data_IF_542389591895
#
_entry.id   IF_542389591895
#
_cell.length_a   1.000
_cell.length_b   1.000
_cell.length_c   1.000
_cell.angle_alpha   90.00
_cell.angle_beta   90.00
_cell.angle_gamma   90.00
#
_symmetry.space_group_name_H-M   'P 1'
#
loop_
_entity.id
_entity.type
_entity.pdbx_description
1 polymer ?
#
# COMPACT_ATOMS: atom_id res chain seq x y z
N UNK A 1 -34.04 -9.27 -14.11
CA UNK A 1 -33.25 -8.06 -14.63
C UNK A 1 -31.61 -8.22 -15.32
N UNK A 2 -31.75 -8.07 -16.78
CA UNK A 2 -30.48 -8.30 -17.04
C UNK A 2 -29.62 -7.25 -16.76
N UNK A 3 -28.62 -7.16 -15.55
CA UNK A 3 -27.54 -6.26 -15.28
C UNK A 3 -26.78 -5.90 -16.70
N UNK A 4 -27.25 -4.51 -17.04
CA UNK A 4 -26.56 -3.78 -18.36
C UNK A 4 -25.07 -3.90 -17.86
N UNK A 5 -24.16 -4.21 -18.93
CA UNK A 5 -22.54 -3.80 -18.65
C UNK A 5 -22.38 -2.30 -18.72
N UNK A 6 -21.49 -1.76 -17.77
CA UNK A 6 -20.46 -0.34 -17.67
C UNK A 6 -19.24 -0.34 -18.51
N UNK A 7 -18.84 -1.36 -18.20
CA UNK A 7 -17.56 -1.12 -19.08
C UNK A 7 -17.22 -2.26 -18.95
N UNK A 8 -16.86 -3.08 -20.12
CA UNK A 8 -16.27 -4.44 -21.24
C UNK A 8 -15.13 -4.40 -21.42
N UNK A 9 -14.02 -5.34 -20.91
CA UNK A 9 -12.94 -5.25 -21.43
C UNK A 9 -12.44 -6.55 -21.72
N UNK A 10 -11.90 -6.64 -23.10
CA UNK A 10 -11.86 -7.42 -24.11
C UNK A 10 -10.35 -7.70 -24.34
N UNK A 11 -9.71 -9.16 -23.99
CA UNK A 11 -8.43 -9.17 -24.24
C UNK A 11 -6.98 -8.59 -24.56
N UNK A 12 -7.26 -7.24 -24.02
CA UNK A 12 -6.38 -6.12 -23.44
C UNK A 12 -4.94 -6.38 -22.92
N UNK A 13 -4.23 -5.94 -23.83
CA UNK A 13 -2.45 -5.85 -23.32
C UNK A 13 -2.19 -4.56 -24.03
N UNK A 14 -1.00 -4.30 -23.26
CA UNK A 14 -0.17 -3.27 -23.20
C UNK A 14 1.42 -2.99 -23.06
N UNK A 15 1.81 -2.94 -24.45
CA UNK A 15 3.89 -2.77 -24.55
C UNK A 15 3.95 -1.38 -24.37
N UNK A 16 5.17 -1.26 -23.48
CA UNK A 16 5.60 -0.57 -23.73
C UNK A 16 7.32 -0.85 -24.38
N UNK A 17 7.94 0.53 -25.17
CA UNK A 17 8.91 0.54 -25.53
C UNK A 17 9.91 0.77 -24.58
N UNK A 18 10.92 0.56 -24.19
CA UNK A 18 12.00 1.22 -23.50
C UNK A 18 13.34 1.36 -24.26
N UNK A 19 13.54 2.55 -24.38
CA UNK A 19 14.39 3.00 -25.49
C UNK A 19 15.79 2.81 -23.76
N UNK A 20 16.74 2.03 -23.94
CA UNK A 20 18.18 2.18 -23.52
C UNK A 20 18.89 3.47 -24.15
N UNK A 21 18.73 4.58 -23.63
CA UNK A 21 19.74 5.49 -23.78
C UNK A 21 21.11 5.68 -23.40
N UNK A 22 22.39 4.93 -23.93
CA UNK A 22 23.54 5.48 -23.32
C UNK A 22 23.97 6.13 -24.58
N UNK A 23 23.34 7.24 -24.71
CA UNK A 23 24.53 8.15 -25.54
C UNK A 23 23.89 9.37 -24.88
N UNK A 24 24.50 10.22 -24.28
CA UNK A 24 24.71 11.75 -23.50
C UNK A 24 25.14 12.81 -24.32
N UNK A 25 25.98 12.42 -25.26
CA UNK A 25 26.55 13.51 -25.84
C UNK A 25 27.16 13.20 -27.31
N UNK A 26 26.74 14.28 -28.49
CA UNK A 26 27.18 14.13 -29.93
C UNK A 26 28.69 13.93 -30.31
N UNK A 27 29.52 14.28 -28.84
CA UNK A 27 31.29 13.90 -28.47
C UNK A 27 31.09 12.53 -28.89
N UNK A 28 29.99 11.72 -28.42
CA UNK A 28 30.36 9.99 -28.15
C UNK A 28 30.26 9.64 -29.83
N UNK A 29 29.45 10.22 -30.59
CA UNK A 29 29.22 9.92 -31.94
C UNK A 29 30.65 10.06 -32.66
N UNK A 30 31.22 11.15 -32.12
CA UNK A 30 32.76 11.45 -33.10
C UNK A 30 33.52 10.48 -32.58
N UNK A 31 33.71 9.95 -31.38
CA UNK A 31 35.15 9.41 -30.87
C UNK A 31 34.55 7.81 -31.29
N UNK A 32 33.58 7.15 -31.26
CA UNK A 32 33.45 5.64 -31.54
C UNK A 32 32.75 5.27 -32.77
N UNK A 33 32.74 5.64 -33.72
CA UNK A 33 32.08 5.34 -34.85
C UNK A 33 32.04 3.95 -35.59
N UNK A 34 32.54 2.99 -35.10
CA UNK A 34 32.87 1.71 -35.12
C UNK A 34 31.29 1.11 -34.02
N UNK A 35 31.69 1.36 -32.62
CA UNK A 35 31.40 0.95 -31.67
C UNK A 35 29.24 1.63 -31.98
N UNK A 36 29.29 2.96 -32.44
CA UNK A 36 28.00 3.35 -32.49
C UNK A 36 27.23 2.26 -33.44
N UNK A 37 27.86 1.90 -34.82
CA UNK A 37 27.39 0.73 -36.03
C UNK A 37 26.88 -0.39 -35.37
N UNK A 38 27.45 -1.36 -34.20
CA UNK A 38 27.92 -2.39 -33.28
C UNK A 38 26.85 -2.83 -32.26
N UNK A 39 26.69 -1.23 -31.71
CA UNK A 39 25.65 -1.20 -30.19
C UNK A 39 24.70 -1.52 -30.88
N UNK A 40 23.72 -2.66 -31.00
CA UNK A 40 22.59 -3.11 -31.23
C UNK A 40 21.51 -2.18 -30.10
N UNK A 41 20.89 -1.69 -30.12
CA UNK A 41 19.80 -0.95 -29.74
C UNK A 41 18.91 -1.93 -28.84
N UNK A 42 19.38 -2.75 -28.12
CA UNK A 42 18.34 -3.29 -27.40
C UNK A 42 16.93 -2.66 -26.64
N UNK A 43 16.16 -2.59 -27.57
CA UNK A 43 15.02 -1.78 -27.12
C UNK A 43 14.06 -3.32 -26.27
N UNK A 44 14.29 -2.76 -25.04
CA UNK A 44 13.33 -4.20 -23.63
C UNK A 44 11.94 -3.72 -24.30
N UNK A 45 11.52 -4.53 -24.81
CA UNK A 45 9.96 -4.18 -24.66
C UNK A 45 9.34 -4.79 -22.54
N UNK A 46 8.36 -3.73 -22.33
CA UNK A 46 8.44 -3.95 -21.18
C UNK A 46 6.55 -3.84 -21.29
N UNK A 47 6.26 -5.41 -20.79
CA UNK A 47 4.78 -5.52 -20.97
C UNK A 47 3.79 -5.19 -19.99
N UNK A 48 3.05 -4.07 -20.04
CA UNK A 48 2.41 -3.59 -18.42
C UNK A 48 1.24 -4.62 -18.47
N UNK A 49 0.80 -5.01 -19.67
CA UNK A 49 -0.43 -5.71 -19.31
C UNK A 49 -0.61 -6.92 -20.52
N UNK A 50 -0.97 -8.30 -20.37
CA UNK A 50 -1.52 -9.51 -20.62
C UNK A 50 -2.06 -9.95 -20.75
N UNK A 51 -3.48 -9.82 -21.98
CA UNK A 51 -4.48 -10.47 -22.18
C UNK A 51 -5.50 -10.33 -21.12
N UNK A 52 -5.71 -8.88 -20.96
CA UNK A 52 -6.94 -8.72 -19.57
C UNK A 52 -8.31 -9.14 -19.89
N UNK A 53 -9.04 -9.44 -19.54
CA UNK A 53 -10.26 -9.61 -20.06
C UNK A 53 -11.10 -9.50 -18.63
N UNK A 54 -12.30 -8.70 -18.53
CA UNK A 54 -13.10 -8.71 -17.40
C UNK A 54 -14.50 -7.65 -17.67
N UNK A 55 -15.80 -7.54 -17.37
CA UNK A 55 -17.10 -6.96 -17.44
C UNK A 55 -17.11 -6.00 -16.09
N UNK A 56 -17.69 -5.12 -15.87
CA UNK A 56 -17.98 -4.44 -14.88
C UNK A 56 -19.92 -3.76 -15.11
N UNK A 57 -20.88 -4.08 -14.49
CA UNK A 57 -22.26 -3.55 -14.14
C UNK A 57 -22.26 -2.70 -13.83
N UNK A 58 -23.26 -1.73 -14.14
CA UNK A 58 -24.08 -0.50 -13.72
C UNK A 58 -24.46 -0.72 -12.39
N UNK A 59 -24.11 0.24 -11.25
CA UNK A 59 -23.92 0.08 -10.15
C UNK A 59 -23.16 -0.64 -9.37
N UNK A 60 -22.41 -1.30 -9.76
CA UNK A 60 -21.17 -2.36 -8.97
C UNK A 60 -19.98 -1.54 -9.08
N UNK A 61 -19.88 -1.75 -7.60
CA UNK A 61 -18.29 -0.94 -7.22
C UNK A 61 -17.54 -2.33 -6.96
N UNK A 62 -16.59 -2.13 -7.87
CA UNK A 62 -15.50 -2.97 -8.32
C UNK A 62 -13.66 -2.30 -8.04
N UNK A 63 -13.32 -3.58 -7.44
CA UNK A 63 -12.10 -2.84 -6.79
C UNK A 63 -11.06 -3.64 -8.36
N UNK A 64 -10.19 -2.75 -8.73
CA UNK A 64 -8.72 -3.65 -9.22
C UNK A 64 -7.21 -3.35 -7.90
N UNK A 65 -6.65 -4.41 -7.60
CA UNK A 65 -6.27 -4.55 -6.38
C UNK A 65 -4.61 -5.78 -7.46
N UNK A 66 -3.67 -5.30 -6.81
CA UNK A 66 -2.47 -6.08 -7.26
C UNK A 66 -0.87 -5.34 -6.41
N UNK A 67 0.29 -6.48 -6.82
CA UNK A 67 1.77 -5.52 -6.24
C UNK A 67 1.68 -4.13 -7.03
N UNK A 68 2.59 -3.34 -6.70
CA UNK A 68 3.32 -2.82 -7.23
C UNK A 68 4.13 -2.73 -8.58
N UNK A 69 3.85 -2.45 -9.56
CA UNK A 69 4.11 -2.80 -10.88
C UNK A 69 3.51 -4.03 -11.80
N UNK A 70 2.42 -4.53 -10.96
CA UNK A 70 1.70 -5.31 -11.69
C UNK A 70 0.76 -4.77 -12.81
N UNK A 71 0.56 -3.65 -13.19
CA UNK A 71 0.13 -2.75 -14.39
C UNK A 71 -1.35 -2.32 -13.99
N UNK A 72 -1.59 -2.27 -13.01
CA UNK A 72 -3.17 -1.54 -12.47
C UNK A 72 -3.09 -0.43 -12.77
N UNK A 73 -1.90 0.91 -12.52
CA UNK A 73 -1.99 2.26 -12.86
C UNK A 73 -2.22 2.02 -14.94
N UNK A 74 -1.89 1.37 -14.98
CA UNK A 74 -1.50 1.28 -17.28
C UNK A 74 -3.25 0.81 -17.44
N UNK A 75 -3.93 -0.15 -16.60
CA UNK A 75 -4.86 -0.49 -16.82
C UNK A 75 -5.46 0.74 -16.64
N UNK A 76 -5.61 1.33 -15.67
CA UNK A 76 -6.71 2.55 -15.36
C UNK A 76 -6.43 3.68 -16.21
N UNK A 77 -5.39 3.80 -16.42
CA UNK A 77 -4.91 4.91 -17.42
C UNK A 77 -5.62 4.27 -19.23
N UNK A 78 -5.83 3.30 -19.39
CA UNK A 78 -6.71 2.90 -20.45
C UNK A 78 -7.89 2.86 -20.41
N UNK A 79 -8.64 2.46 -19.04
CA UNK A 79 -10.47 2.36 -19.04
C UNK A 79 -10.44 4.01 -18.70
N UNK A 80 -9.48 5.36 -18.27
CA UNK A 80 -9.69 6.43 -18.53
C UNK A 80 -9.92 7.16 -20.16
N UNK A 81 -9.07 6.17 -20.73
CA UNK A 81 -8.88 6.80 -22.16
C UNK A 81 -7.82 7.45 -22.41
N UNK A 82 -6.72 7.61 -21.61
CA UNK A 82 -5.48 8.16 -21.92
C UNK A 82 -4.41 7.11 -22.61
N UNK A 83 -3.97 5.88 -22.30
CA UNK A 83 -3.99 4.99 -23.22
C UNK A 83 -4.46 4.35 -24.03
N UNK A 84 -4.55 3.92 -25.13
CA UNK A 84 -4.78 3.27 -26.24
C UNK A 84 -4.06 1.83 -25.45
N UNK A 85 -4.85 0.99 -25.17
CA UNK A 85 -4.79 -0.65 -25.37
C UNK A 85 -3.30 -0.98 -27.15
N UNK A 86 -2.44 -2.07 -26.92
CA UNK A 86 -1.80 -2.20 -28.25
C UNK A 86 -2.17 -3.46 -29.00
N UNK A 87 -3.37 -4.16 -28.05
CA UNK A 87 -4.31 -5.35 -28.19
C UNK A 87 -5.32 -5.50 -27.87
N UNK A 88 -6.43 -5.51 -28.04
CA UNK A 88 -8.12 -5.90 -27.63
C UNK A 88 -8.33 -4.48 -27.87
N UNK A 89 -9.79 -4.17 -26.74
CA UNK A 89 -10.98 -3.38 -26.67
C UNK A 89 -11.29 -3.11 -25.22
N UNK A 90 -11.81 -2.05 -25.42
CA UNK A 90 -12.37 -1.34 -24.23
C UNK A 90 -13.49 -0.55 -24.29
N UNK A 91 -15.10 -1.04 -23.91
CA UNK A 91 -16.37 -0.71 -24.54
C UNK A 91 -16.15 0.17 -22.96
N UNK A 92 -16.57 1.31 -23.02
CA UNK A 92 -17.47 2.35 -22.07
C UNK A 92 -19.31 2.36 -22.09
N UNK A 93 -20.02 2.16 -21.26
CA UNK A 93 -21.14 2.94 -21.74
C UNK A 93 -21.37 3.62 -20.49
N UNK A 94 -21.69 4.75 -21.04
CA UNK A 94 -21.57 6.25 -20.00
C UNK A 94 -20.41 7.16 -19.99
N UNK A 95 -20.99 8.24 -19.13
CA UNK A 95 -19.96 9.60 -18.85
C UNK A 95 -19.08 8.70 -17.60
N UNK A 96 -17.72 7.96 -17.96
CA UNK A 96 -16.88 7.97 -17.12
C UNK A 96 -15.97 9.44 -16.85
N UNK A 97 -15.42 9.52 -15.45
CA UNK A 97 -14.65 10.57 -14.46
C UNK A 97 -13.73 9.84 -14.28
N UNK A 98 -12.20 10.28 -14.50
CA UNK A 98 -10.93 9.74 -13.91
C UNK A 98 -10.84 10.79 -12.91
N UNK A 99 -10.76 10.17 -11.68
CA UNK A 99 -10.11 10.90 -10.34
C UNK A 99 -9.05 9.98 -10.58
N UNK A 100 -7.44 10.25 -11.45
CA UNK A 100 -6.10 9.51 -11.30
C UNK A 100 -5.74 11.01 -11.23
N UNK A 101 -5.01 11.15 -10.35
CA UNK A 101 -3.94 12.53 -10.12
C UNK A 101 -4.58 13.45 -9.46
N UNK A 102 -5.66 13.51 -8.32
CA UNK A 102 -6.46 14.56 -7.89
C UNK A 102 -5.60 16.20 -8.29
N UNK A 103 -6.06 16.67 -8.85
CA UNK A 103 -5.27 18.11 -9.19
C UNK A 103 -5.38 18.22 -10.65
N UNK A 104 -5.11 17.56 -11.33
CA UNK A 104 -5.02 17.56 -12.76
C UNK A 104 -6.12 18.54 -13.18
N UNK A 105 -5.14 19.56 -14.10
CA UNK A 105 -6.09 20.13 -14.36
C UNK A 105 -5.81 22.02 -13.59
N UNK A 106 -5.41 21.96 -12.36
CA UNK A 106 -5.28 23.38 -11.64
C UNK A 106 -3.56 23.90 -12.33
N UNK A 107 -3.77 25.23 -11.49
CA UNK A 107 -2.89 26.37 -12.30
C UNK A 107 -2.17 26.89 -10.49
N UNK A 108 -0.81 26.51 -10.75
CA UNK A 108 -0.34 27.08 -9.22
C UNK A 108 -0.51 28.68 -9.39
N UNK A 109 -0.64 29.09 -10.67
CA UNK A 109 -0.53 30.72 -10.41
C UNK A 109 -1.98 31.57 -10.39
N UNK A 110 -2.79 30.56 -10.15
CA UNK A 110 -5.00 30.81 -10.51
C UNK A 110 -4.82 30.79 -8.61
N UNK A 111 -5.58 31.34 -8.79
CA UNK A 111 -6.82 31.30 -6.80
C UNK A 111 -7.23 30.04 -7.07
N UNK A 112 -7.32 29.57 -5.63
CA UNK A 112 -8.09 28.61 -5.55
C UNK A 112 -9.52 28.63 -6.14
N UNK A 113 -10.37 29.65 -6.11
CA UNK A 113 -11.82 30.18 -6.89
C UNK A 113 -11.25 29.35 -8.26
N UNK A 114 -10.46 30.51 -9.04
CA UNK A 114 -9.97 29.96 -10.42
C UNK A 114 -9.87 28.43 -10.60
N UNK A 115 -9.61 28.09 -9.82
CA UNK A 115 -8.92 26.77 -10.08
C UNK A 115 -10.68 25.71 -10.05
N UNK A 116 -11.16 25.97 -9.03
CA UNK A 116 -12.70 25.37 -8.63
C UNK A 116 -13.46 25.59 -10.57
N UNK A 117 -13.44 26.61 -10.88
CA UNK A 117 -13.73 27.29 -12.23
C UNK A 117 -12.71 26.07 -13.44
N UNK A 118 -11.75 26.14 -13.57
CA UNK A 118 -10.72 25.56 -14.35
C UNK A 118 -11.03 23.72 -14.40
N UNK A 119 -11.25 23.30 -13.21
CA UNK A 119 -11.04 22.12 -12.96
C UNK A 119 -12.63 21.38 -13.35
N UNK A 120 -14.01 22.52 -13.03
CA UNK A 120 -15.37 22.34 -13.34
C UNK A 120 -15.50 22.33 -14.58
N UNK A 121 -14.72 23.34 -15.52
CA UNK A 121 -15.11 23.10 -16.68
C UNK A 121 -14.37 21.89 -17.55
N UNK A 122 -13.09 21.34 -16.92
CA UNK A 122 -12.58 19.97 -17.71
C UNK A 122 -13.07 19.39 -17.50
N UNK A 123 -13.91 18.46 -15.79
CA UNK A 123 -15.02 17.95 -15.71
C UNK A 123 -16.46 18.00 -16.46
N UNK A 124 -16.18 19.15 -17.64
CA UNK A 124 -17.69 19.69 -18.38
C UNK A 124 -18.73 19.98 -18.19
N UNK A 125 -18.76 21.27 -16.90
CA UNK A 125 -19.53 21.72 -15.80
C UNK A 125 -20.11 22.98 -16.92
N UNK A 126 -20.53 24.14 -17.21
CA UNK A 126 -20.67 25.17 -17.38
C UNK A 126 -20.35 26.35 -16.02
N UNK A 127 -20.37 27.09 -16.33
CA UNK A 127 -20.05 28.64 -15.05
C UNK A 127 -21.36 28.59 -14.31
N UNK A 128 -22.73 28.54 -14.70
CA UNK A 128 -23.47 28.52 -13.88
C UNK A 128 -23.70 27.11 -13.24
N UNK A 129 -23.33 26.31 -13.68
CA UNK A 129 -23.45 25.18 -12.42
C UNK A 129 -22.22 25.16 -11.91
N UNK A 130 -21.42 25.63 -11.86
CA UNK A 130 -20.01 25.60 -10.96
C UNK A 130 -20.46 26.89 -9.96
N UNK A 131 -21.30 28.22 -10.26
CA UNK A 131 -21.78 29.07 -9.50
C UNK A 131 -22.59 28.05 -8.12
N UNK A 132 -23.65 27.52 -9.06
CA UNK A 132 -24.82 26.64 -8.43
C UNK A 132 -24.12 26.26 -7.29
N UNK A 133 -23.11 25.12 -7.59
CA UNK A 133 -22.40 24.54 -6.01
C UNK A 133 -20.93 25.22 -5.48
N UNK A 134 -20.29 26.30 -5.84
CA UNK A 134 -19.16 26.86 -5.64
C UNK A 134 -19.06 26.76 -4.25
N UNK A 135 -20.21 27.35 -2.93
CA UNK A 135 -20.02 27.63 -1.79
C UNK A 135 -20.36 25.94 -1.14
N UNK A 136 -20.87 24.78 -1.70
CA UNK A 136 -20.68 23.90 -1.40
C UNK A 136 -19.47 22.80 -1.50
N UNK A 137 -18.80 23.04 -2.82
CA UNK A 137 -17.18 22.79 -2.84
C UNK A 137 -16.42 23.41 -1.78
N UNK A 138 -16.28 24.83 -1.76
CA UNK A 138 -15.58 25.22 -0.64
C UNK A 138 -15.83 24.78 0.66
N UNK A 139 -17.22 24.66 1.15
CA UNK A 139 -17.71 24.53 2.46
C UNK A 139 -16.72 22.82 2.69
N UNK A 140 -17.06 21.41 1.51
CA UNK A 140 -16.69 20.63 1.84
C UNK A 140 -15.22 20.73 2.20
N UNK A 141 -14.55 21.44 1.28
CA UNK A 141 -13.30 21.44 1.19
C UNK A 141 -12.30 22.05 3.07
N UNK A 142 -13.52 23.21 3.20
CA UNK A 142 -13.08 23.71 4.38
C UNK A 142 -11.79 24.63 3.78
N UNK A 143 -11.91 25.54 3.20
CA UNK A 143 -11.20 26.49 2.58
C UNK A 143 -11.64 28.12 2.15
N UNK A 144 -12.54 28.01 3.00
CA UNK A 144 -13.12 29.60 2.91
C UNK A 144 -12.28 30.46 2.62
N UNK A 145 -11.77 31.00 3.87
CA UNK A 145 -10.59 31.68 4.05
C UNK A 145 -9.26 31.81 3.26
N UNK A 146 -9.13 31.01 2.38
CA UNK A 146 -8.06 30.56 1.55
C UNK A 146 -8.06 30.74 0.04
N UNK A 147 -9.56 30.79 -0.65
CA UNK A 147 -10.12 30.44 -1.77
C UNK A 147 -9.52 32.06 -3.13
N UNK A 148 -9.36 32.97 -2.08
CA UNK A 148 -8.71 34.11 -3.23
C UNK A 148 -7.35 33.88 -3.42
N UNK A 149 -6.71 33.21 -2.24
CA UNK A 149 -5.08 32.50 -2.42
C UNK A 149 -5.18 31.84 -3.45
N UNK A 150 -3.56 32.39 -4.02
CA UNK A 150 -2.77 31.43 -5.15
C UNK A 150 -2.76 29.88 -4.53
N UNK A 151 -3.38 29.16 -5.63
CA UNK A 151 -2.82 27.31 -5.20
C UNK A 151 -1.71 27.10 -5.02
N UNK A 152 -0.01 27.76 -5.37
CA UNK A 152 1.17 27.56 -5.11
C UNK A 152 1.12 27.81 -3.61
N UNK A 153 0.13 28.39 -2.72
CA UNK A 153 0.46 29.04 -1.30
C UNK A 153 -0.04 27.88 -0.85
N UNK A 154 -1.04 26.74 -1.22
CA UNK A 154 -1.77 25.83 -0.53
C UNK A 154 -0.41 24.74 -0.36
N UNK A 155 -0.87 23.99 0.76
CA UNK A 155 -0.22 22.76 1.04
C UNK A 155 -0.49 21.89 0.34
N UNK A 156 0.00 20.95 0.29
CA UNK A 156 -0.79 19.16 -0.26
C UNK A 156 -1.86 18.89 -0.17
N UNK A 157 -1.77 19.02 1.07
CA UNK A 157 -3.50 18.07 1.63
C UNK A 157 -4.63 19.32 0.91
N UNK A 158 -4.72 20.86 1.11
CA UNK A 158 -5.18 21.92 0.89
C UNK A 158 -5.47 21.60 -0.77
N UNK A 159 -4.47 21.29 -0.99
CA UNK A 159 -4.96 21.29 -2.74
C UNK A 159 -5.74 20.01 -2.92
N UNK A 160 -5.34 18.54 -2.08
CA UNK A 160 -5.92 17.89 -2.40
C UNK A 160 -7.77 17.44 -2.33
N UNK A 161 -7.93 18.39 -1.06
CA UNK A 161 -9.12 18.61 -0.26
C UNK A 161 -9.84 19.39 -1.13
N UNK A 162 -9.47 20.48 -1.89
CA UNK A 162 -10.34 21.05 -3.26
C UNK A 162 -10.57 20.54 -4.46
N UNK A 163 -9.69 19.58 -4.86
CA UNK A 163 -9.46 18.77 -6.52
C UNK A 163 -10.84 17.68 -6.01
N UNK A 164 -10.77 16.81 -4.63
CA UNK A 164 -11.59 16.24 -4.19
C UNK A 164 -13.41 17.00 -3.55
N UNK A 165 -13.15 17.79 -2.81
CA UNK A 165 -14.66 18.82 -3.40
C UNK A 165 -15.16 18.66 -4.71
N UNK A 166 -14.45 19.56 -5.69
CA UNK A 166 -14.65 19.86 -6.64
C UNK A 166 -15.37 18.56 -7.31
N UNK A 167 -14.17 17.38 -7.86
CA UNK A 167 -14.42 15.98 -8.12
C UNK A 167 -15.33 15.38 -7.66
N UNK A 168 -15.75 15.33 -6.30
CA UNK A 168 -17.19 14.84 -5.86
C UNK A 168 -18.97 15.43 -6.45
N UNK A 169 -18.89 16.57 -6.99
CA UNK A 169 -19.68 16.88 -7.82
C UNK A 169 -20.05 16.63 -9.25
N UNK A 170 -19.17 15.70 -9.91
CA UNK A 170 -19.04 14.92 -11.03
C UNK A 170 -20.36 14.68 -11.27
N UNK A 171 -21.02 14.97 -12.42
CA UNK A 171 -22.37 13.97 -13.11
C UNK A 171 -22.20 12.97 -13.42
N UNK A 172 -20.90 12.45 -12.95
CA UNK A 172 -20.37 11.12 -13.65
C UNK A 172 -21.61 10.09 -14.00
N UNK A 173 -21.55 9.01 -14.52
CA UNK A 173 -22.41 7.41 -14.69
C UNK A 173 -20.98 6.42 -13.83
N UNK A 174 -19.58 7.23 -14.38
CA UNK A 174 -18.78 5.65 -13.62
C UNK A 174 -17.93 6.26 -13.29
N UNK A 175 -17.14 6.41 -11.96
CA UNK A 175 -16.11 6.89 -11.48
C UNK A 175 -14.92 5.98 -11.16
N UNK A 176 -13.64 6.45 -11.71
CA UNK A 176 -12.16 5.87 -11.30
C UNK A 176 -11.42 6.71 -10.70
N UNK A 177 -11.32 6.09 -9.13
CA UNK A 177 -10.65 6.19 -8.05
C UNK A 177 -9.35 5.75 -7.93
N UNK A 178 -8.15 6.64 -7.69
CA UNK A 178 -7.10 5.81 -7.91
C UNK A 178 -6.54 6.27 -6.15
N UNK A 179 -5.80 5.42 -5.48
CA UNK A 179 -5.42 5.60 -3.83
C UNK A 179 -5.59 6.68 -3.38
N UNK A 180 -7.05 7.76 -3.76
CA UNK A 180 -7.37 8.93 -2.97
C UNK A 180 -7.63 8.95 -1.93
N UNK A 181 -8.22 7.65 -1.33
CA UNK A 181 -8.50 7.01 0.19
C UNK A 181 -7.02 7.61 1.47
N UNK A 182 -6.16 7.83 1.08
CA UNK A 182 -5.33 7.66 1.61
C UNK A 182 -4.51 9.40 1.87
N UNK A 183 -5.58 10.03 1.51
CA UNK A 183 -4.58 11.72 1.73
C UNK A 183 -5.47 13.05 2.31
N UNK A 184 -5.00 13.75 2.89
CA UNK A 184 -5.71 14.19 4.04
C UNK A 184 -5.61 14.23 5.28
N UNK A 185 -6.36 14.83 6.12
CA UNK A 185 -6.36 14.73 7.60
C UNK A 185 -7.24 13.90 7.75
N UNK A 186 -7.28 13.04 9.39
CA UNK A 186 -8.15 12.36 9.97
C UNK A 186 -10.09 12.93 9.35
N UNK A 187 -9.96 14.36 9.79
CA UNK A 187 -11.52 14.51 10.07
C UNK A 187 -11.75 14.34 8.23
N UNK A 188 -10.73 14.95 6.64
CA UNK A 188 -11.23 14.72 5.91
C UNK A 188 -11.36 13.50 5.02
N UNK A 189 -10.73 12.64 5.80
CA UNK A 189 -10.93 11.02 5.19
C UNK A 189 -11.85 10.56 5.45
N UNK A 190 -12.31 11.00 6.45
CA UNK A 190 -13.81 10.31 6.98
C UNK A 190 -15.01 11.06 6.16
N UNK A 191 -15.38 12.20 5.96
CA UNK A 191 -16.07 12.77 4.73
C UNK A 191 -15.78 12.36 3.44
N UNK A 192 -14.08 11.51 2.89
CA UNK A 192 -14.27 10.65 2.01
C UNK A 192 -15.11 9.10 1.76
N UNK A 193 -15.08 8.52 3.14
CA UNK A 193 -15.53 7.51 3.49
C UNK A 193 -16.71 7.72 3.45
N UNK A 194 -17.41 8.78 3.73
CA UNK A 194 -19.11 9.06 3.75
C UNK A 194 -19.58 9.12 2.75
N UNK A 195 -18.85 9.94 1.88
CA UNK A 195 -19.00 10.02 -0.05
C UNK A 195 -18.87 8.73 -0.81
N UNK A 196 -17.96 8.00 -0.23
CA UNK A 196 -17.85 6.20 -1.20
C UNK A 196 -19.25 5.22 -0.53
N UNK A 197 -19.48 5.46 0.89
CA UNK A 197 -20.72 5.12 1.62
C UNK A 197 -21.82 5.53 0.89
N UNK A 198 -22.05 6.79 0.34
CA UNK A 198 -23.08 7.48 -0.32
C UNK A 198 -23.11 7.19 -1.65
N UNK A 199 -21.91 6.67 -2.49
CA UNK A 199 -22.03 6.78 -3.83
C UNK A 199 -22.79 4.95 -3.80
N UNK A 200 -22.11 4.01 -3.02
CA UNK A 200 -22.66 2.74 -3.25
C UNK A 200 -24.04 2.50 -2.59
N UNK A 201 -24.84 3.06 -1.79
CA UNK A 201 -25.96 3.29 -1.67
C UNK A 201 -26.97 3.61 -2.26
N UNK A 202 -26.31 4.88 -3.69
CA UNK A 202 -27.09 5.58 -4.41
C UNK A 202 -27.05 4.59 -5.54
N UNK A 203 -26.54 3.24 -5.79
CA UNK A 203 -25.95 2.74 -7.12
C UNK A 203 -24.77 3.09 -8.18
N UNK A 204 -24.10 4.62 -7.83
CA UNK A 204 -22.59 4.50 -8.53
C UNK A 204 -22.39 3.64 -8.97
N UNK A 205 -21.33 3.26 -10.45
CA UNK A 205 -20.67 2.72 -10.69
C UNK A 205 -19.38 3.34 -10.41
N UNK A 206 -18.82 2.39 -9.32
CA UNK A 206 -17.00 2.55 -9.46
C UNK A 206 -16.38 1.83 -9.53
N UNK A 207 -15.10 2.15 -9.72
CA UNK A 207 -13.51 0.95 -10.21
C UNK A 207 -12.70 1.85 -9.28
N UNK A 208 -12.59 0.99 -8.37
CA UNK A 208 -11.42 1.46 -7.39
C UNK A 208 -10.34 0.70 -7.63
N UNK A 209 -9.17 1.61 -7.55
CA UNK A 209 -8.14 1.52 -7.25
C UNK A 209 -6.90 1.36 -6.02
N UNK A 210 -6.30 0.06 -5.24
CA UNK A 210 -6.10 0.53 -4.09
C UNK A 210 -5.04 -0.92 -4.09
N UNK A 211 -4.30 -0.64 -3.62
CA UNK A 211 -3.47 -1.90 -2.27
C UNK A 211 -4.16 -1.88 -0.87
N UNK A 212 -5.10 -1.24 -0.35
CA UNK A 212 -5.37 -1.55 0.64
C UNK A 212 -6.84 -2.17 0.92
N UNK A 213 -6.56 -3.54 1.02
CA UNK A 213 -7.67 -4.81 1.29
C UNK A 213 -9.05 -4.30 2.13
N UNK A 214 -8.23 -3.75 3.12
CA UNK A 214 -9.93 -3.35 4.25
C UNK A 214 -10.62 -2.54 3.59
N UNK A 215 -10.27 -1.52 2.95
CA UNK A 215 -11.13 -0.49 1.94
C UNK A 215 -11.70 -1.29 0.92
N UNK A 216 -10.81 -2.09 0.67
CA UNK A 216 -11.59 -3.31 -0.88
C UNK A 216 -12.64 -3.92 -0.61
N UNK A 217 -12.30 -4.70 0.82
CA UNK A 217 -13.18 -5.48 1.52
C UNK A 217 -14.99 -4.51 1.96
N UNK A 218 -14.43 -3.32 2.27
CA UNK A 218 -15.66 -2.56 2.93
C UNK A 218 -16.70 -2.10 1.61
N UNK A 219 -15.60 -1.43 0.42
CA UNK A 219 -16.41 -0.54 -0.61
C UNK A 219 -16.83 -1.80 -1.61
N UNK A 220 -16.32 -2.64 -1.75
CA UNK A 220 -16.11 -3.28 -3.56
C UNK A 220 -17.39 -5.00 -3.45
N UNK A 221 -17.87 -4.85 -4.16
CA UNK A 221 -18.95 -5.54 -4.42
C UNK A 221 -17.92 -7.21 -4.87
N UNK A 222 -17.16 -6.69 -5.97
CA UNK A 222 -16.23 -7.55 -6.58
C UNK A 222 -15.02 -6.99 -6.45
N UNK A 223 -13.52 -7.48 -6.70
CA UNK A 223 -12.77 -7.04 -7.50
C UNK A 223 -11.78 -8.01 -8.48
N UNK A 224 -10.76 -7.53 -8.93
CA UNK A 224 -9.55 -7.98 -9.61
C UNK A 224 -8.46 -7.93 -8.91
N UNK A 225 -8.06 -9.01 -9.05
CA UNK A 225 -6.33 -9.23 -9.25
C UNK A 225 -5.63 -9.45 -10.03
N UNK A 226 -4.48 -8.47 -10.37
CA UNK A 226 -3.48 -8.25 -11.46
C UNK A 226 -2.36 -8.79 -10.53
N UNK A 227 -1.47 -9.78 -11.21
CA UNK A 227 -0.15 -9.99 -10.94
C UNK A 227 0.58 -10.30 -12.27
N UNK A 228 1.73 -10.07 -12.02
CA UNK A 228 2.98 -9.77 -13.23
C UNK A 228 2.48 -9.74 -14.58
N UNK A 229 1.55 -8.96 -14.26
CA UNK A 229 0.80 -8.03 -15.61
C UNK A 229 -0.72 -8.97 -16.41
N UNK A 230 -1.14 -10.24 -15.03
CA UNK A 230 -2.15 -10.92 -15.78
C UNK A 230 -3.29 -10.66 -15.02
N UNK A 231 -4.28 -11.27 -14.94
CA UNK A 231 -5.10 -11.52 -13.97
C UNK A 231 -5.09 -12.64 -13.54
N UNK A 232 -4.96 -12.76 -12.24
CA UNK A 232 -4.84 -13.88 -11.39
C UNK A 232 -6.38 -13.92 -10.90
N UNK A 233 -7.03 -13.31 -10.65
CA UNK A 233 -8.61 -14.08 -10.01
C UNK A 233 -9.23 -12.80 -9.95
N UNK A 234 -10.44 -12.97 -10.27
CA UNK A 234 -11.78 -12.16 -10.29
C UNK A 234 -12.71 -12.96 -9.58
N UNK A 235 -13.86 -12.22 -8.46
CA UNK A 235 -14.34 -12.26 -7.90
C UNK A 235 -14.75 -11.75 -6.60
N UNK A 236 -15.53 -12.33 -5.60
CA UNK A 236 -16.44 -11.31 -4.59
C UNK A 236 -14.81 -10.60 -3.92
N UNK A 237 -15.26 -9.17 -3.39
CA UNK A 237 -13.71 -8.80 -2.86
C UNK A 237 -13.05 -9.44 -1.11
N UNK A 238 -13.85 -9.88 -0.52
CA UNK A 238 -13.49 -11.33 0.37
C UNK A 238 -12.35 -12.40 -0.74
N UNK A 239 -12.91 -13.01 -1.67
CA UNK A 239 -12.11 -13.98 -2.12
C UNK A 239 -10.72 -13.34 -2.71
N UNK A 240 -11.25 -12.28 -3.22
CA UNK A 240 -9.97 -11.70 -4.18
C UNK A 240 -8.47 -10.89 -2.34
N UNK A 241 -8.71 -10.96 -2.08
CA UNK A 241 -8.22 -10.20 -0.55
C UNK A 241 -7.29 -11.49 -0.03
N UNK A 242 -8.05 -12.31 -0.10
CA UNK A 242 -7.56 -13.49 0.24
C UNK A 242 -6.70 -14.23 -0.18
N UNK A 243 -6.59 -13.71 -1.85
CA UNK A 243 -5.70 -14.38 -2.81
C UNK A 243 -4.67 -13.86 -2.66
N UNK A 244 -4.96 -12.42 -2.97
CA UNK A 244 -3.91 -11.55 -2.39
C UNK A 244 -3.14 -11.33 -1.67
N UNK A 245 -3.56 -12.00 -0.16
CA UNK A 245 -2.38 -12.43 1.12
C UNK A 245 -1.68 -13.21 0.98
N UNK A 246 -2.77 -14.27 -0.11
CA UNK A 246 -1.48 -15.72 -0.56
C UNK A 246 -0.54 -15.28 -1.13
N UNK A 247 -0.52 -14.44 -2.23
CA UNK A 247 0.87 -13.82 -3.19
C UNK A 247 1.98 -13.45 -2.15
N UNK A 248 1.78 -13.13 -1.27
CA UNK A 248 2.80 -12.17 -0.26
C UNK A 248 3.04 -13.28 0.89
N UNK A 249 2.22 -14.59 1.15
CA UNK A 249 2.48 -15.61 1.83
C UNK A 249 3.76 -16.90 0.67
N UNK A 250 3.33 -16.75 -0.26
CA UNK A 250 3.48 -17.76 -1.67
C UNK A 250 5.21 -16.84 -1.84
N UNK A 251 5.43 -15.72 -2.05
CA UNK A 251 7.00 -14.72 -1.92
C UNK A 251 7.74 -15.81 -0.82
N UNK A 252 7.44 -15.60 0.63
CA UNK A 252 7.88 -16.20 1.80
C UNK A 252 7.99 -17.44 1.58
N UNK A 253 7.42 -18.13 1.00
CA UNK A 253 7.28 -19.83 0.51
C UNK A 253 7.98 -20.48 -0.13
N UNK A 254 9.09 -19.17 -1.36
CA UNK A 254 10.23 -19.60 -1.41
C UNK A 254 11.34 -19.25 -1.06
N UNK A 255 11.44 -18.73 0.03
CA UNK A 255 12.21 -18.84 1.38
C UNK A 255 12.08 -19.80 2.04
N UNK A 256 10.81 -20.40 2.02
CA UNK A 256 10.57 -21.33 3.50
C UNK A 256 11.30 -23.16 3.52
N UNK A 257 12.29 -23.13 2.95
CA UNK A 257 12.81 -24.60 3.33
C UNK A 257 14.09 -24.39 4.76
N UNK A 258 13.64 -22.72 4.88
CA UNK A 258 14.41 -22.37 6.57
C UNK A 258 13.54 -21.72 7.07
N UNK A 259 12.63 -22.19 8.10
CA UNK A 259 12.01 -20.92 8.91
C UNK A 259 13.01 -19.60 9.63
N UNK A 260 14.54 -20.22 9.58
CA UNK A 260 15.49 -19.66 10.27
C UNK A 260 16.28 -19.10 8.69
N UNK A 261 16.91 -17.88 8.71
CA UNK A 261 17.80 -17.86 7.75
C UNK A 261 18.95 -16.76 8.12
N UNK A 262 19.73 -16.39 7.29
CA UNK A 262 21.06 -15.39 7.94
C UNK A 262 22.48 -15.72 7.56
N UNK A 263 23.40 -14.92 7.94
CA UNK A 263 24.67 -15.27 7.33
C UNK A 263 25.56 -16.09 8.32
N UNK A 264 25.09 -16.29 9.72
CA UNK A 264 25.74 -17.20 10.59
C UNK A 264 26.21 -15.74 11.33
N UNK A 265 26.53 -16.34 12.89
CA UNK A 265 27.46 -15.39 13.78
C UNK A 265 26.91 -15.32 15.18
N UNK A 266 25.53 -15.56 15.09
CA UNK A 266 24.85 -15.86 16.18
C UNK A 266 23.48 -16.91 16.10
N UNK A 267 23.15 -17.80 17.02
CA UNK A 267 21.71 -18.42 16.47
C UNK A 267 20.68 -17.93 17.67
N UNK A 268 19.35 -17.88 17.39
CA UNK A 268 18.12 -17.79 18.43
C UNK A 268 17.82 -18.92 18.41
N UNK A 269 17.86 -19.35 19.53
CA UNK A 269 17.28 -20.89 19.77
C UNK A 269 15.85 -20.77 21.03
N UNK A 270 15.60 -22.19 21.53
CA UNK A 270 14.71 -21.77 22.77
C UNK A 270 13.64 -21.00 23.10
N UNK A 271 12.96 -20.45 22.12
CA UNK A 271 12.25 -19.54 22.05
C UNK A 271 10.96 -19.80 22.90
N UNK A 272 10.38 -19.05 23.69
CA UNK A 272 9.24 -19.24 24.85
C UNK A 272 8.58 -18.20 24.87
N UNK A 273 6.91 -18.37 25.16
CA UNK A 273 6.12 -17.59 25.14
C UNK A 273 5.31 -17.92 26.86
N UNK A 274 4.95 -17.03 27.41
CA UNK A 274 4.72 -17.52 28.64
C UNK A 274 2.67 -17.67 28.25
N UNK A 275 2.15 -17.60 27.61
CA UNK A 275 0.80 -17.62 27.35
C UNK A 275 0.54 -17.92 25.87
N UNK A 276 -0.58 -18.68 25.38
CA UNK A 276 -0.68 -18.87 24.11
C UNK A 276 -1.92 -18.35 23.69
N UNK A 277 -2.91 -17.82 24.71
CA UNK A 277 -4.35 -17.10 24.62
C UNK A 277 -3.96 -16.36 25.32
N UNK A 278 -4.62 -14.77 25.45
CA UNK A 278 -4.53 -13.11 26.03
C UNK A 278 -5.60 -12.84 26.26
N UNK A 279 -6.31 -12.30 27.30
CA UNK A 279 -7.51 -11.41 27.35
C UNK A 279 -7.16 -10.22 28.03
N UNK A 280 -8.56 -9.11 27.80
CA UNK A 280 -8.32 -8.30 28.48
C UNK A 280 -7.70 -7.74 29.65
N UNK A 281 -7.64 -8.98 30.97
CA UNK A 281 -7.12 -8.84 32.05
C UNK A 281 -5.54 -9.48 31.67
N UNK A 282 -5.38 -9.63 30.77
CA UNK A 282 -3.84 -10.22 30.79
C UNK A 282 -3.05 -9.12 30.02
N UNK A 283 -2.25 -8.17 30.26
CA UNK A 283 -1.78 -6.74 30.64
C UNK A 283 -0.40 -7.33 29.79
N UNK A 284 0.49 -8.05 30.15
CA UNK A 284 1.67 -8.54 29.17
C UNK A 284 1.39 -9.31 28.84
N UNK A 285 1.92 -9.70 27.38
CA UNK A 285 2.86 -10.69 26.89
C UNK A 285 4.13 -11.30 26.79
N UNK A 286 4.60 -11.78 27.46
CA UNK A 286 5.89 -11.95 27.74
C UNK A 286 6.67 -13.01 26.71
N UNK A 287 8.02 -13.19 26.07
CA UNK A 287 8.57 -13.91 25.06
C UNK A 287 9.69 -13.63 25.28
N UNK A 288 10.95 -15.06 25.29
CA UNK A 288 12.19 -14.97 25.53
C UNK A 288 12.54 -15.64 24.36
N UNK A 289 13.86 -15.68 24.11
CA UNK A 289 14.76 -16.78 23.40
C UNK A 289 15.93 -16.81 23.77
N UNK A 290 16.77 -17.70 23.58
CA UNK A 290 18.15 -17.85 23.81
C UNK A 290 19.20 -17.74 22.36
N UNK A 291 20.26 -16.86 22.56
CA UNK A 291 21.32 -15.93 21.91
C UNK A 291 22.44 -16.87 22.24
N UNK A 292 22.80 -17.64 21.44
CA UNK A 292 23.92 -18.62 21.17
C UNK A 292 25.06 -17.95 20.20
N UNK A 293 26.38 -16.95 20.36
CA UNK A 293 26.96 -16.48 19.36
C UNK A 293 27.96 -17.98 19.05
N UNK A 294 28.32 -17.81 17.47
CA UNK A 294 29.76 -18.56 16.89
C UNK A 294 30.55 -18.43 17.56
N UNK A 295 31.75 -19.60 17.10
CA UNK A 295 32.68 -19.37 17.99
C UNK A 295 33.48 -18.62 17.46
N UNK A 296 34.33 -17.32 18.20
CA UNK A 296 35.25 -16.30 17.42
C UNK A 296 34.51 -15.56 16.90
N UNK A 297 33.57 -15.14 17.31
CA UNK A 297 32.62 -13.83 16.83
C UNK A 297 33.32 -12.90 17.90
N UNK A 298 33.21 -11.55 17.37
CA UNK A 298 33.86 -10.81 18.48
C UNK A 298 33.26 -8.91 17.80
N UNK A 299 31.66 -8.93 18.05
CA UNK A 299 30.81 -7.98 17.29
C UNK A 299 29.92 -7.88 18.47
N UNK A 300 29.21 -6.82 17.91
CA UNK A 300 27.93 -6.50 19.02
C UNK A 300 26.77 -7.06 18.28
N UNK A 301 25.87 -7.53 19.11
CA UNK A 301 24.18 -7.75 18.39
C UNK A 301 23.25 -6.86 18.53
N UNK A 302 23.05 -6.06 17.78
CA UNK A 302 21.23 -6.06 17.58
C UNK A 302 20.39 -6.69 17.49
N UNK A 303 19.72 -7.27 18.61
CA UNK A 303 18.39 -8.33 18.43
C UNK A 303 17.89 -6.83 18.62
N UNK A 304 16.61 -7.26 17.78
CA UNK A 304 14.58 -7.17 17.74
C UNK A 304 13.96 -8.36 17.82
N UNK A 305 12.85 -8.07 17.76
CA UNK A 305 11.14 -8.67 17.02
C UNK A 305 10.85 -7.85 16.65
N UNK A 306 9.58 -8.40 16.07
CA UNK A 306 8.73 -7.59 14.90
C UNK A 306 7.17 -8.71 15.38
N UNK A 307 6.06 -8.10 15.78
CA UNK A 307 4.80 -8.66 15.76
C UNK A 307 3.84 -8.25 14.64
N UNK A 308 3.40 -9.19 13.81
CA UNK A 308 3.20 -9.25 12.94
C UNK A 308 1.29 -10.02 13.21
N UNK A 309 0.64 -9.57 12.34
CA UNK A 309 -0.81 -10.05 12.15
C UNK A 309 -1.20 -11.34 11.46
N UNK A 310 -2.30 -12.18 11.32
CA UNK A 310 -2.78 -13.09 10.06
C UNK A 310 -2.30 -12.35 8.99
N UNK A 311 -2.60 -11.06 8.64
CA UNK A 311 -2.74 -10.47 7.70
C UNK A 311 -0.63 -10.12 6.74
N UNK A 312 0.03 -10.58 7.54
CA UNK A 312 1.28 -9.63 7.68
C UNK A 312 2.11 -8.83 8.06
N UNK A 313 0.65 -7.68 8.62
CA UNK A 313 1.28 -6.56 8.63
C UNK A 313 1.86 -6.60 9.85
N UNK A 314 3.10 -5.53 9.64
CA UNK A 314 4.01 -5.23 10.81
C UNK A 314 2.85 -4.66 11.48
N UNK A 315 3.03 -4.56 12.79
CA UNK A 315 1.98 -4.08 14.28
C UNK A 315 3.11 -3.36 15.06
N UNK A 316 4.29 -3.85 15.36
CA UNK A 316 5.12 -3.15 16.28
C UNK A 316 6.37 -3.77 16.31
N UNK A 317 7.58 -3.47 16.33
CA UNK A 317 8.74 -4.20 16.29
C UNK A 317 10.14 -3.47 17.22
N UNK A 318 11.09 -3.72 17.56
CA UNK A 318 12.38 -2.76 18.24
C UNK A 318 13.23 -3.87 18.42
N UNK A 319 14.11 -3.32 18.84
CA UNK A 319 15.48 -4.01 19.18
C UNK A 319 16.31 -3.15 20.50
N UNK A 320 17.45 -3.64 21.08
CA UNK A 320 17.89 -3.26 22.02
C UNK A 320 18.98 -1.84 21.69
N UNK A 321 18.72 -1.29 20.60
CA UNK A 321 19.35 -0.17 20.47
C UNK A 321 18.01 1.51 20.44
N UNK A 322 17.03 0.55 19.70
CA UNK A 322 15.71 1.74 19.69
C UNK A 322 15.15 1.80 20.93
N UNK A 323 15.44 0.57 21.92
CA UNK A 323 14.80 1.32 23.65
C UNK A 323 16.05 1.98 23.93
N UNK A 324 14.98 2.91 25.13
CA UNK A 324 16.08 4.22 25.74
C UNK A 324 16.74 3.37 26.52
N UNK A 325 17.12 2.70 27.07
CA UNK A 325 18.26 1.83 27.60
C UNK A 325 18.76 0.93 26.64
N UNK A 326 19.81 1.94 25.93
CA UNK A 326 20.69 1.24 24.69
C UNK A 326 21.60 -0.01 25.50
N UNK A 327 20.79 -0.98 25.07
CA UNK A 327 21.82 -2.11 25.94
C UNK A 327 22.54 -3.08 25.05
N UNK A 328 24.02 -2.77 25.16
CA UNK A 328 25.52 -3.33 24.23
C UNK A 328 25.26 -4.27 24.04
N UNK A 329 24.84 -5.37 23.73
CA UNK A 329 25.28 -6.71 24.03
C UNK A 329 26.23 -7.46 22.86
N UNK A 330 27.49 -7.06 23.69
CA UNK A 330 29.11 -8.05 22.68
C UNK A 330 28.70 -9.27 23.01
N UNK A 331 29.13 -9.83 22.02
CA UNK A 331 29.23 -11.31 21.39
C UNK A 331 30.38 -12.02 21.54
N UNK A 332 31.20 -11.77 22.49
CA UNK A 332 32.25 -12.19 22.84
C UNK A 332 32.00 -13.26 24.00
N UNK A 333 33.40 -14.10 24.29
CA UNK A 333 32.95 -14.76 25.48
C UNK A 333 32.03 -16.40 25.39
N UNK A 334 31.02 -16.87 24.70
CA UNK A 334 30.56 -18.00 24.40
C UNK A 334 29.43 -18.31 25.22
N UNK A 335 29.50 -17.75 25.25
CA UNK A 335 27.89 -18.00 26.87
C UNK A 335 26.70 -17.88 26.08
N UNK A 336 25.53 -18.33 25.76
CA UNK A 336 23.94 -18.43 25.65
C UNK A 336 23.74 -17.22 26.50
N UNK A 337 22.30 -16.26 25.81
CA UNK A 337 22.51 -15.10 26.42
C UNK A 337 21.08 -15.64 26.51
N UNK A 338 19.97 -15.11 27.56
CA UNK A 338 18.68 -15.50 27.54
C UNK A 338 18.13 -13.81 27.65
N UNK A 339 17.03 -14.10 26.89
CA UNK A 339 16.45 -12.29 26.36
C UNK A 339 15.33 -12.51 26.03
N UNK A 340 14.68 -11.48 27.42
CA UNK A 340 13.31 -11.68 27.31
C UNK A 340 12.98 -10.17 27.03
N UNK A 341 11.38 -10.58 26.55
CA UNK A 341 10.86 -9.02 26.17
C UNK A 341 9.74 -9.05 26.91
N UNK A 342 8.84 -8.05 27.54
CA UNK A 342 7.51 -7.51 27.57
C UNK A 342 6.95 -6.69 27.17
N UNK A 343 5.79 -6.85 26.64
CA UNK A 343 5.21 -6.21 25.87
C UNK A 343 3.98 -5.62 26.07
N UNK A 344 3.10 -4.79 26.17
CA UNK A 344 1.65 -4.13 26.53
C UNK A 344 0.99 -5.32 25.89
N UNK A 345 -0.29 -5.54 26.41
CA UNK A 345 -1.24 -6.28 25.21
C UNK A 345 -2.39 -5.25 25.15
N UNK A 346 -1.98 -4.56 24.15
CA UNK A 346 -2.81 -3.49 23.12
C UNK A 346 -3.52 -4.32 21.96
N UNK A 347 -2.89 -5.32 21.47
CA UNK A 347 -3.51 -6.22 20.16
C UNK A 347 -4.95 -6.17 20.06
N UNK A 348 -5.91 -6.11 19.37
CA UNK A 348 -7.24 -6.50 19.07
C UNK A 348 -7.43 -7.91 19.33
N UNK A 349 -8.27 -8.53 19.40
CA UNK A 349 -8.63 -9.76 19.07
C UNK A 349 -8.18 -10.55 17.69
N UNK A 350 -7.44 -11.77 17.54
CA UNK A 350 -6.59 -12.07 16.66
C UNK A 350 -5.61 -12.91 16.63
N UNK A 351 -4.80 -13.70 16.11
CA UNK A 351 -3.75 -14.56 15.91
C UNK A 351 -2.88 -13.07 15.58
N UNK A 352 -1.48 -13.79 16.27
CA UNK A 352 -0.10 -12.61 16.15
C UNK A 352 0.89 -13.20 16.17
N UNK A 353 2.10 -13.15 14.79
CA UNK A 353 2.98 -14.30 15.03
C UNK A 353 4.44 -12.83 15.09
N UNK A 354 5.39 -13.72 16.11
CA UNK A 354 6.43 -12.58 16.82
C UNK A 354 7.32 -13.38 15.81
N UNK A 355 8.25 -12.65 14.86
CA UNK A 355 9.67 -12.64 14.48
C UNK A 355 10.69 -12.33 15.39
N UNK A 356 11.87 -13.30 15.03
CA UNK A 356 13.35 -12.52 15.62
C UNK A 356 14.54 -12.64 14.88
N UNK A 357 15.13 -11.49 14.95
CA UNK A 357 16.26 -11.24 14.50
C UNK A 357 17.55 -10.87 15.22
N UNK A 358 18.62 -10.95 14.55
CA UNK A 358 19.86 -10.73 15.33
C UNK A 358 20.59 -10.20 13.97
N UNK A 359 21.17 -9.08 14.47
CA UNK A 359 22.13 -8.69 13.32
C UNK A 359 23.15 -7.95 14.28
N UNK A 360 24.49 -8.13 13.02
CA UNK A 360 26.02 -7.26 13.35
C UNK A 360 25.92 -5.85 13.40
N UNK A 361 26.02 -5.07 14.34
CA UNK A 361 26.31 -3.78 14.44
C UNK A 361 27.55 -3.75 13.55
N UNK A 362 28.48 -4.12 13.73
CA UNK A 362 29.85 -3.86 13.30
C UNK A 362 29.95 -4.22 11.73
N UNK A 363 29.43 -5.34 11.22
CA UNK A 363 29.52 -5.88 9.91
C UNK A 363 28.04 -5.53 8.97
N UNK A 364 27.42 -4.84 9.43
CA UNK A 364 25.79 -4.31 9.29
C UNK A 364 24.89 -5.32 8.32
N UNK A 365 25.06 -7.06 8.79
CA UNK A 365 24.59 -8.06 8.39
C UNK A 365 23.49 -8.69 8.99
N UNK A 366 22.63 -9.43 9.01
CA UNK A 366 21.71 -10.20 9.47
C UNK A 366 22.74 -11.66 9.73
N UNK A 367 22.65 -11.48 11.08
CA UNK A 367 23.26 -12.90 11.15
C UNK A 367 22.26 -14.08 11.09
N UNK A 368 21.26 -13.86 12.16
CA UNK A 368 19.83 -14.96 11.69
C UNK A 368 18.35 -14.33 12.07
N UNK A 369 17.54 -14.12 10.99
CA UNK A 369 16.41 -14.27 10.68
C UNK A 369 15.59 -15.53 11.45
N UNK A 370 14.51 -15.22 12.19
CA UNK A 370 13.64 -16.47 12.72
C UNK A 370 11.90 -15.72 12.25
N UNK A 371 11.23 -16.06 11.33
CA UNK A 371 10.01 -16.55 10.65
C UNK A 371 9.43 -16.96 11.33
N UNK A 372 8.27 -16.44 12.16
CA UNK A 372 7.14 -16.49 12.90
C UNK A 372 7.82 -17.63 13.99
N UNK A 373 9.07 -17.50 14.65
CA UNK A 373 9.09 -18.07 15.90
C UNK A 373 8.10 -18.61 16.77
N UNK A 374 7.60 -17.99 17.02
CA UNK A 374 5.97 -18.03 18.33
C UNK A 374 5.08 -17.31 17.77
N UNK A 375 3.55 -17.79 18.02
CA UNK A 375 2.21 -17.30 18.11
C UNK A 375 1.71 -17.29 18.99
N UNK A 376 1.05 -15.91 19.00
CA UNK A 376 0.03 -15.75 20.31
C UNK A 376 -1.12 -15.44 19.80
N UNK A 377 -2.62 -15.88 20.33
CA UNK A 377 -3.72 -15.16 20.76
C UNK A 377 -4.02 -14.44 21.13
N UNK A 378 -4.89 -13.03 21.12
CA UNK A 378 -5.80 -12.03 21.91
C UNK A 378 -7.12 -12.38 21.60
N UNK A 379 -8.16 -12.19 22.95
CA UNK A 379 -9.77 -12.40 22.62
C UNK A 379 -10.60 -11.61 23.55
N UNK A 380 -10.33 -10.73 23.07
CA UNK A 380 -11.31 -9.60 23.89
C UNK A 380 -13.03 -9.82 23.70
N UNK A 381 -13.41 -9.59 25.35
CA UNK A 381 -15.05 -9.21 25.12
C UNK A 381 -15.42 -8.00 24.74
N UNK A 382 -14.95 -7.10 24.94
CA UNK A 382 -15.19 -5.79 24.39
C UNK A 382 -13.68 -4.99 23.15
N UNK A 383 -14.45 -4.79 22.17
CA UNK A 383 -13.87 -4.07 20.91
C UNK A 383 -13.51 -2.58 21.40
N UNK A 384 -12.59 -1.82 21.30
CA UNK A 384 -11.94 -0.56 21.51
C UNK A 384 -11.68 -0.21 19.95
N UNK A 385 -12.34 0.72 19.61
CA UNK A 385 -12.42 1.20 18.65
C UNK A 385 -10.75 2.21 18.13
N UNK A 386 -9.88 2.23 18.79
CA UNK A 386 -8.08 2.78 18.52
C UNK A 386 -7.04 1.93 18.77
N UNK A 387 -5.89 2.84 18.02
CA UNK A 387 -4.82 2.64 18.14
C UNK A 387 -3.90 2.80 19.50
N UNK A 388 -3.92 1.60 19.94
CA UNK A 388 -2.89 1.78 21.46
C UNK A 388 -1.39 1.21 21.13
N UNK A 389 -0.49 2.24 21.02
CA UNK A 389 1.00 1.62 21.35
C UNK A 389 1.36 1.17 22.76
N UNK A 390 1.79 0.32 22.94
CA UNK A 390 2.37 -0.78 23.95
C UNK A 390 3.44 0.12 24.42
N UNK A 391 3.89 0.19 25.88
CA UNK A 391 4.96 0.06 26.45
C UNK A 391 5.95 -1.39 26.14
N UNK A 392 7.17 -1.33 25.87
CA UNK A 392 7.87 -2.36 26.09
C UNK A 392 9.09 -2.49 26.68
N UNK A 393 9.67 -3.97 27.93
CA UNK A 393 10.35 -3.49 28.75
C UNK A 393 11.56 -4.76 27.81
N UNK A 394 12.75 -4.91 28.16
CA UNK A 394 13.73 -5.80 28.03
C UNK A 394 14.34 -5.43 29.20
N UNK A 395 14.80 -7.39 29.36
CA UNK A 395 15.62 -7.83 30.77
C UNK A 395 16.33 -8.34 29.83
N UNK A 396 17.84 -8.66 30.70
CA UNK A 396 19.12 -9.43 29.52
C UNK A 396 19.92 -9.46 31.06
N UNK A 397 19.64 -11.41 31.45
CA UNK A 397 20.48 -11.62 32.22
C UNK A 397 21.59 -12.59 31.89
N UNK A 398 22.66 -13.15 32.41
CA UNK A 398 23.63 -14.03 32.26
C UNK A 398 23.18 -15.47 32.69
N UNK A 399 23.08 -16.61 31.96
CA UNK A 399 23.03 -17.99 32.50
C UNK A 399 23.79 -18.46 33.42
#
# INVERSE_FOLDING_TARGET
MSHEIAIAVEHVSKNFVLPHQKVTSIKDIFTHPLQALRGGRTIEAQHALKDVSFQIKKGEFFGIVGRNGSGKSTLLKILAGIYMPSEGSVQVEGKLVPFIELGVGFNPELTGRDNVYLSGALNGFSDSEIDEMYDEIVAFAELEEFMDQKLKNYSSGMQVRLAFSVATRSKADILLIDEVLAVGDTDFQRKCFNYFKHLKRTGKTVVFVSHDMDAVREYCDKALLIDESRVVLIGTSDRVAKEYTRLFLEEEQTFKDSKKWGNGGADISDVTLSKELYHDTDKLIEFSCTLTPDRGIDDYALIGFTIRNEMGQVLCGTNNELLEYATRIHLADARALDIAWSVENVFNSGTYFIDLAVESIQERRIMQWWDQAVSFRVEHQKTTPYLVGPDVKLDVKDS
#
